data_IF_525296010661
#
_entry.id   IF_525296010661
#
_cell.length_a   1.000
_cell.length_b   1.000
_cell.length_c   1.000
_cell.angle_alpha   90.00
_cell.angle_beta   90.00
_cell.angle_gamma   90.00
#
_symmetry.space_group_name_H-M   'P 1'
#
loop_
_entity.id
_entity.type
_entity.pdbx_description
1 polymer ?
#
# COMPACT_ATOMS: atom_id res chain seq x y z
N UNK A 1 23.44 6.27 -49.97
CA UNK A 1 23.66 6.71 -50.96
C UNK A 1 23.62 9.00 -50.27
N UNK A 2 24.91 9.45 -49.97
CA UNK A 2 25.78 9.80 -51.00
C UNK A 2 27.16 10.07 -49.68
N UNK A 3 28.40 10.11 -50.25
CA UNK A 3 29.53 10.90 -49.83
C UNK A 3 29.18 11.89 -49.22
N UNK A 4 30.47 12.60 -48.77
CA UNK A 4 31.58 12.09 -47.19
C UNK A 4 32.79 12.65 -48.11
N UNK A 5 33.32 13.89 -47.32
CA UNK A 5 34.72 14.07 -47.05
C UNK A 5 35.25 14.49 -45.89
N UNK A 6 36.32 14.43 -44.67
CA UNK A 6 37.67 14.63 -45.16
C UNK A 6 38.16 15.74 -45.14
N UNK A 7 39.31 16.83 -44.24
CA UNK A 7 40.36 15.79 -43.36
C UNK A 7 40.97 17.06 -42.24
N UNK A 8 41.79 16.61 -41.56
CA UNK A 8 43.13 16.51 -41.03
C UNK A 8 44.29 17.49 -41.53
N UNK A 9 45.30 17.66 -41.76
CA UNK A 9 46.06 18.24 -39.77
C UNK A 9 47.19 18.83 -40.52
N UNK A 10 48.29 19.13 -39.58
CA UNK A 10 48.55 18.85 -37.92
C UNK A 10 50.32 20.19 -37.64
N UNK A 11 50.70 20.19 -36.67
CA UNK A 11 52.15 20.52 -36.20
C UNK A 11 51.99 22.04 -36.23
N UNK A 12 53.29 22.68 -35.44
CA UNK A 12 54.23 22.55 -34.59
C UNK A 12 54.66 23.44 -33.57
N UNK A 13 55.77 23.87 -33.32
CA UNK A 13 55.85 23.36 -31.91
C UNK A 13 56.87 24.60 -31.19
N UNK A 14 57.29 24.67 -29.82
CA UNK A 14 58.37 24.95 -28.92
C UNK A 14 58.33 26.55 -28.65
N UNK A 15 59.26 27.16 -28.28
CA UNK A 15 59.82 27.42 -27.19
C UNK A 15 59.16 27.73 -25.21
N UNK A 16 59.86 27.00 -24.22
CA UNK A 16 61.00 27.91 -23.36
C UNK A 16 60.23 28.66 -22.78
N UNK A 17 60.42 28.31 -21.21
CA UNK A 17 60.48 29.62 -19.77
C UNK A 17 60.39 28.63 -18.25
N UNK A 18 61.83 29.23 -17.90
CA UNK A 18 62.19 28.63 -16.49
C UNK A 18 61.64 29.35 -15.08
N UNK A 19 60.86 28.26 -14.31
CA UNK A 19 61.08 28.91 -12.90
C UNK A 19 61.13 27.33 -12.27
N UNK A 20 61.70 27.71 -10.80
CA UNK A 20 62.11 26.75 -9.75
C UNK A 20 61.40 26.23 -8.73
N UNK A 21 61.96 25.18 -8.24
CA UNK A 21 61.04 24.54 -6.99
C UNK A 21 61.08 25.32 -5.89
N UNK A 22 60.37 25.22 -4.97
CA UNK A 22 60.41 25.08 -3.57
C UNK A 22 59.74 23.95 -2.83
N UNK A 23 60.56 23.10 -2.32
CA UNK A 23 59.72 21.75 -1.74
C UNK A 23 58.80 22.17 -0.05
N UNK A 24 57.69 21.95 -0.22
CA UNK A 24 56.58 22.08 0.63
C UNK A 24 56.24 20.51 0.89
N UNK A 25 56.62 19.72 2.01
CA UNK A 25 56.88 18.49 2.56
C UNK A 25 55.28 18.17 3.08
N UNK A 26 54.07 18.11 2.22
CA UNK A 26 53.07 17.79 2.52
C UNK A 26 52.84 16.09 3.03
N UNK A 27 52.56 16.06 3.74
CA UNK A 27 52.07 14.38 4.13
C UNK A 27 51.11 14.01 3.34
N UNK A 28 51.12 13.09 1.90
CA UNK A 28 49.49 12.59 1.88
C UNK A 28 49.63 11.47 2.20
N UNK A 29 49.11 11.55 3.03
CA UNK A 29 48.01 10.49 4.35
C UNK A 29 47.18 9.97 2.55
N UNK A 30 47.63 8.34 1.94
CA UNK A 30 46.82 8.06 1.11
C UNK A 30 45.55 7.27 1.63
N UNK A 31 45.01 7.76 1.91
CA UNK A 31 43.01 7.41 2.72
C UNK A 31 42.48 6.56 1.77
N UNK A 32 42.56 5.22 1.95
CA UNK A 32 41.97 4.23 1.76
C UNK A 32 40.33 4.77 1.90
N UNK A 33 39.48 4.82 0.95
CA UNK A 33 38.17 4.94 1.28
C UNK A 33 37.96 3.51 1.06
N UNK A 34 38.04 2.71 1.92
CA UNK A 34 36.94 1.61 2.21
C UNK A 34 35.46 1.70 2.16
N UNK A 35 35.05 1.34 1.06
CA UNK A 35 33.47 1.41 0.82
C UNK A 35 32.80 0.33 1.73
N UNK A 36 32.69 0.90 3.03
CA UNK A 36 31.94 0.07 3.79
C UNK A 36 31.36 -0.70 3.56
N UNK A 37 30.96 -1.98 3.14
CA UNK A 37 30.10 -2.90 2.71
C UNK A 37 29.03 -2.62 4.07
N UNK A 38 27.20 -2.34 3.99
CA UNK A 38 26.77 -1.98 5.09
C UNK A 38 26.05 -3.86 4.50
N UNK A 39 26.29 -4.97 5.48
CA UNK A 39 25.84 -6.07 5.56
C UNK A 39 24.55 -5.80 6.69
N UNK A 40 23.79 -5.75 5.44
CA UNK A 40 22.03 -5.79 5.93
C UNK A 40 22.26 -6.82 7.08
N UNK A 41 21.83 -6.51 8.11
CA UNK A 41 21.61 -7.13 9.48
C UNK A 41 20.33 -8.06 8.81
N UNK A 42 20.43 -9.50 9.54
CA UNK A 42 19.12 -10.21 9.21
C UNK A 42 18.01 -9.98 9.44
N UNK A 43 16.73 -9.96 8.70
CA UNK A 43 15.49 -9.34 8.31
C UNK A 43 14.81 -9.33 9.89
N UNK A 44 14.58 -8.37 10.29
CA UNK A 44 13.48 -8.49 11.62
C UNK A 44 12.32 -9.44 11.83
N UNK A 45 12.49 -10.96 12.49
CA UNK A 45 11.12 -11.48 12.02
C UNK A 45 9.73 -10.89 12.61
N UNK A 46 8.86 -11.39 11.74
CA UNK A 46 7.51 -10.63 12.03
C UNK A 46 6.96 -11.59 13.38
N UNK A 47 6.22 -10.57 14.31
CA UNK A 47 5.51 -11.39 15.03
C UNK A 47 4.01 -11.97 14.68
N UNK A 48 4.46 -13.35 15.02
CA UNK A 48 3.02 -14.31 14.72
C UNK A 48 1.58 -13.41 14.49
N UNK A 49 0.76 -14.19 13.38
CA UNK A 49 -0.39 -13.22 12.73
C UNK A 49 -0.25 -11.95 12.69
N UNK A 50 1.11 -11.08 12.39
CA UNK A 50 0.87 -10.01 11.36
C UNK A 50 0.90 -10.22 10.15
N UNK A 51 0.09 -9.01 9.48
CA UNK A 51 -0.75 -9.04 8.26
C UNK A 51 -0.04 -8.24 7.11
N UNK A 52 0.37 -7.29 7.93
CA UNK A 52 1.09 -6.09 7.36
C UNK A 52 2.29 -5.43 8.15
N UNK A 53 2.97 -4.33 7.17
CA UNK A 53 3.92 -3.55 8.04
C UNK A 53 3.81 -2.25 7.55
N UNK A 54 4.04 -1.25 8.79
CA UNK A 54 4.70 -0.05 8.55
C UNK A 54 5.78 0.01 8.31
N UNK A 55 6.52 0.36 7.23
CA UNK A 55 8.15 1.04 7.14
C UNK A 55 8.27 1.99 8.01
N UNK A 56 9.80 2.74 8.11
CA UNK A 56 10.27 3.75 8.69
C UNK A 56 9.96 5.05 7.90
N UNK A 57 9.30 6.45 8.18
CA UNK A 57 9.55 7.53 7.44
C UNK A 57 10.52 7.85 7.88
N UNK A 58 11.20 8.77 6.15
CA UNK A 58 12.57 9.52 5.93
C UNK A 58 11.84 10.39 6.96
N UNK A 59 13.37 11.26 7.27
CA UNK A 59 13.45 12.26 8.12
C UNK A 59 13.27 13.60 8.00
N UNK A 60 11.85 14.54 8.21
CA UNK A 60 11.64 15.30 7.95
C UNK A 60 10.61 15.47 7.03
N UNK A 61 9.41 14.23 7.36
CA UNK A 61 7.97 14.04 7.21
C UNK A 61 7.35 15.27 6.86
N UNK A 62 6.52 15.81 5.77
CA UNK A 62 5.30 17.02 5.74
C UNK A 62 4.56 15.92 5.24
N UNK A 63 3.34 16.67 5.52
CA UNK A 63 1.86 16.76 5.48
C UNK A 63 1.81 17.81 4.41
N UNK A 64 1.90 17.83 3.41
CA UNK A 64 1.42 18.44 2.54
C UNK A 64 0.46 17.77 1.28
N UNK A 65 0.33 16.48 0.97
CA UNK A 65 -0.39 15.94 0.14
C UNK A 65 0.21 15.04 -0.47
N UNK A 66 1.22 14.99 -0.76
CA UNK A 66 2.49 14.33 -1.54
C UNK A 66 3.23 13.30 -1.23
N UNK A 67 2.05 11.89 -1.98
CA UNK A 67 3.06 10.68 -1.29
C UNK A 67 4.27 10.29 -2.12
N UNK A 68 5.08 11.35 -2.33
CA UNK A 68 6.75 11.24 -2.30
C UNK A 68 7.01 10.19 -1.65
N UNK A 69 7.14 11.04 -0.14
CA UNK A 69 7.60 10.98 1.07
C UNK A 69 7.47 9.05 1.36
N UNK A 70 6.10 8.77 0.97
CA UNK A 70 6.18 7.01 0.97
C UNK A 70 6.62 6.54 -0.22
N UNK A 71 7.90 6.40 -1.05
CA UNK A 71 7.91 5.43 -1.95
C UNK A 71 8.74 4.27 -1.45
N UNK A 72 7.98 3.13 -1.78
CA UNK A 72 8.63 1.96 -1.13
C UNK A 72 7.99 1.28 0.04
N UNK A 73 7.18 1.91 0.47
CA UNK A 73 6.26 2.22 1.80
C UNK A 73 5.07 0.65 1.94
N UNK A 74 5.25 0.25 2.84
CA UNK A 74 4.03 -0.82 2.38
C UNK A 74 3.19 -0.75 2.22
N UNK A 75 2.01 -1.34 1.03
CA UNK A 75 0.99 -0.86 0.61
C UNK A 75 -0.54 -1.71 0.49
N UNK A 76 -1.37 -1.41 0.97
CA UNK A 76 -2.25 -2.25 0.89
C UNK A 76 -3.57 -1.42 -0.26
N UNK A 77 -3.81 -2.43 -1.68
CA UNK A 77 -4.28 -1.81 -2.41
C UNK A 77 -6.01 -2.83 -1.96
N UNK A 78 -6.93 -1.46 -2.28
CA UNK A 78 -8.32 -1.83 -2.08
C UNK A 78 -9.13 -1.40 -3.58
N UNK A 79 -10.31 -1.96 -3.72
CA UNK A 79 -11.15 -2.38 -4.65
C UNK A 79 -10.69 -2.03 -6.31
N UNK A 80 -9.84 -3.21 -6.94
CA UNK A 80 -8.93 -3.29 -7.88
C UNK A 80 -9.96 -3.98 -9.02
N UNK A 81 -10.51 -4.68 -8.26
CA UNK A 81 -11.78 -5.74 -9.34
C UNK A 81 -13.13 -5.16 -9.49
N UNK A 82 -13.38 -4.28 -9.94
CA UNK A 82 -14.77 -3.51 -9.85
C UNK A 82 -15.33 -3.33 -11.41
N UNK A 83 -16.00 -4.08 -11.36
CA UNK A 83 -16.89 -4.01 -13.05
C UNK A 83 -17.93 -3.59 -13.76
N UNK A 84 -18.81 -3.07 -12.47
CA UNK A 84 -20.38 -2.79 -12.56
C UNK A 84 -19.85 -1.19 -12.86
N UNK A 85 -20.85 -0.72 -13.90
CA UNK A 85 -21.06 1.14 -14.85
C UNK A 85 -21.29 1.92 -13.13
N UNK A 86 -21.52 2.03 -12.48
CA UNK A 86 -21.90 2.98 -11.37
C UNK A 86 -21.06 2.48 -10.35
N UNK A 87 -19.79 1.88 -10.49
CA UNK A 87 -18.80 1.53 -9.38
C UNK A 87 -17.57 1.07 -9.90
N UNK A 88 -16.54 1.38 -11.07
CA UNK A 88 -15.77 1.23 -11.80
C UNK A 88 -14.33 1.35 -11.14
N UNK A 89 -13.67 0.27 -11.16
CA UNK A 89 -12.00 0.28 -10.93
C UNK A 89 -11.75 1.72 -11.21
N UNK A 90 -12.03 2.28 -12.09
CA UNK A 90 -11.05 3.78 -12.43
C UNK A 90 -12.03 5.39 -12.12
N UNK A 91 -12.90 4.89 -10.84
CA UNK A 91 -14.02 5.37 -10.08
C UNK A 91 -13.82 5.15 -8.69
N UNK A 92 -12.96 3.80 -8.38
CA UNK A 92 -12.85 3.39 -6.92
C UNK A 92 -11.17 2.39 -6.55
N UNK A 93 -10.54 2.41 -7.45
CA UNK A 93 -9.71 1.94 -7.10
C UNK A 93 -8.64 2.56 -6.15
N UNK A 94 -7.94 1.93 -5.00
CA UNK A 94 -7.23 3.06 -4.21
C UNK A 94 -6.23 2.30 -3.11
N UNK A 95 -5.34 2.75 -2.89
CA UNK A 95 -4.01 2.33 -2.14
C UNK A 95 -3.40 3.09 -0.88
N UNK A 96 -3.37 2.18 0.38
CA UNK A 96 -3.07 2.65 1.39
C UNK A 96 -2.03 2.24 1.80
N UNK A 97 -0.91 3.27 2.36
CA UNK A 97 0.56 3.22 2.66
C UNK A 97 0.54 3.87 4.10
N UNK A 98 1.45 2.57 4.53
CA UNK A 98 1.97 3.01 6.17
C UNK A 98 3.37 2.98 6.43
N UNK A 99 3.65 4.24 7.05
CA UNK A 99 4.85 4.54 7.74
C UNK A 99 5.05 4.55 8.74
N UNK A 100 6.38 5.24 10.22
CA UNK A 100 5.83 5.47 11.32
C UNK A 100 7.01 6.00 11.60
N UNK A 101 7.70 6.97 12.27
CA UNK A 101 9.16 7.37 12.99
C UNK A 101 8.99 7.29 14.99
N UNK A 102 9.73 7.95 15.31
CA UNK A 102 9.41 8.15 16.73
C UNK A 102 8.72 9.64 17.10
N UNK A 103 8.10 10.03 16.05
CA UNK A 103 7.00 11.55 16.63
C UNK A 103 5.69 10.58 16.29
N UNK A 104 5.64 10.14 15.12
CA UNK A 104 3.86 9.72 14.54
C UNK A 104 4.00 8.23 13.84
N UNK A 105 2.91 7.70 13.44
CA UNK A 105 2.40 7.16 12.67
C UNK A 105 1.82 7.75 11.24
N UNK A 106 2.03 7.40 10.08
CA UNK A 106 1.60 7.80 9.22
C UNK A 106 0.66 7.15 8.08
N UNK A 107 -0.04 7.82 7.44
CA UNK A 107 -1.01 7.08 6.44
C UNK A 107 -0.99 7.86 5.16
N UNK A 108 -0.78 7.00 4.21
CA UNK A 108 -0.85 8.02 2.60
C UNK A 108 -2.40 7.22 2.52
N UNK A 109 -3.03 7.79 1.39
CA UNK A 109 -3.97 7.20 0.46
C UNK A 109 -3.99 7.78 -0.90
N UNK A 110 -3.84 7.05 -1.77
CA UNK A 110 -3.65 7.20 -3.27
C UNK A 110 -5.58 6.65 -3.72
N UNK A 111 -6.12 7.49 -4.62
CA UNK A 111 -7.32 7.14 -4.95
C UNK A 111 -7.17 7.47 -6.26
N UNK A 112 -8.10 6.42 -7.04
CA UNK A 112 -8.56 6.75 -8.63
C UNK A 112 -10.34 7.19 -8.14
N UNK A 113 -10.76 8.41 -8.52
CA UNK A 113 -11.96 8.85 -8.01
C UNK A 113 -12.06 10.03 -9.04
N UNK A 114 -13.64 10.40 -10.03
CA UNK A 114 -13.82 11.29 -10.75
C UNK A 114 -14.78 12.03 -10.20
N UNK A 115 -15.47 11.64 -9.06
CA UNK A 115 -16.14 12.51 -7.82
C UNK A 115 -16.26 13.00 -6.75
N UNK A 116 -15.38 13.13 -5.97
CA UNK A 116 -14.85 13.47 -5.13
C UNK A 116 -15.27 14.64 -4.58
N UNK A 117 -16.60 14.30 -3.18
CA UNK A 117 -17.19 14.71 -2.41
C UNK A 117 -17.42 14.55 -0.77
N UNK A 118 -17.13 15.49 -0.10
CA UNK A 118 -17.73 15.05 1.19
C UNK A 118 -18.57 15.91 1.80
N UNK A 119 -19.48 16.09 1.58
CA UNK A 119 -20.72 16.76 2.22
C UNK A 119 -20.97 16.96 3.58
N UNK A 120 -20.46 15.84 4.19
CA UNK A 120 -20.80 15.39 5.43
C UNK A 120 -20.25 16.63 6.39
N UNK A 121 -21.09 16.95 7.75
CA UNK A 121 -20.60 17.72 8.73
C UNK A 121 -19.75 17.32 9.66
N UNK A 122 -19.22 17.96 10.47
CA UNK A 122 -17.71 17.45 10.43
C UNK A 122 -17.30 17.09 12.10
N UNK A 123 -18.58 16.43 12.64
CA UNK A 123 -18.83 15.32 13.70
C UNK A 123 -19.05 13.87 12.83
N UNK A 124 -19.35 13.71 11.78
CA UNK A 124 -19.87 12.53 10.68
C UNK A 124 -19.09 12.55 9.52
N UNK A 125 -17.87 12.60 9.58
CA UNK A 125 -17.04 12.65 8.05
C UNK A 125 -17.10 11.56 7.03
N UNK A 126 -17.50 10.51 7.85
CA UNK A 126 -18.33 9.05 7.05
C UNK A 126 -18.97 9.21 6.30
N UNK A 127 -20.01 10.00 6.38
CA UNK A 127 -20.94 9.89 5.35
C UNK A 127 -21.01 10.46 4.01
N UNK A 128 -19.64 11.05 4.00
CA UNK A 128 -19.17 11.55 2.37
C UNK A 128 -17.37 10.07 1.78
N UNK A 129 -17.06 10.95 0.55
CA UNK A 129 -16.20 10.49 0.76
C UNK A 129 -14.61 10.85 1.68
N UNK A 130 -13.76 9.70 2.75
CA UNK A 130 -13.04 9.74 3.45
C UNK A 130 -12.92 8.42 3.45
N UNK A 131 -11.77 7.88 5.21
CA UNK A 131 -11.86 7.09 5.65
C UNK A 131 -12.02 6.81 7.13
N UNK A 132 -12.65 5.66 7.36
CA UNK A 132 -12.98 5.47 8.77
C UNK A 132 -11.65 4.63 9.18
N UNK A 133 -10.76 5.41 10.59
CA UNK A 133 -9.48 4.49 10.73
C UNK A 133 -9.50 4.21 12.10
N UNK A 134 -8.92 2.97 12.13
CA UNK A 134 -9.00 1.82 12.98
C UNK A 134 -7.77 1.79 13.56
N UNK A 135 -7.40 2.04 15.08
CA UNK A 135 -5.92 1.95 15.72
C UNK A 135 -5.82 1.79 16.90
N UNK A 136 -4.95 0.56 17.35
CA UNK A 136 -5.10 -0.03 18.60
C UNK A 136 -3.55 0.22 19.12
N UNK A 137 -3.44 0.64 20.01
CA UNK A 137 -1.61 0.65 20.66
C UNK A 137 -1.65 0.07 21.61
N UNK A 138 -2.60 -0.52 22.73
CA UNK A 138 -2.66 -1.10 23.59
C UNK A 138 -1.83 -2.63 23.82
N UNK A 139 -1.48 -2.85 24.93
CA UNK A 139 -0.31 -3.75 25.18
C UNK A 139 -0.72 -5.60 25.84
N UNK A 140 -0.11 -6.25 26.13
CA UNK A 140 -0.96 -7.29 26.77
C UNK A 140 -2.36 -8.21 26.36
N UNK A 141 -2.60 -8.60 27.58
CA UNK A 141 -4.35 -8.89 27.46
C UNK A 141 -5.12 -8.01 26.56
N UNK A 142 -5.20 -6.54 26.57
CA UNK A 142 -6.20 -5.41 25.96
C UNK A 142 -5.74 -5.00 24.59
N UNK A 143 -4.55 -5.60 24.24
CA UNK A 143 -4.11 -5.32 22.77
C UNK A 143 -5.44 -6.57 22.02
N UNK A 144 -6.18 -5.49 20.97
CA UNK A 144 -7.37 -6.03 19.90
C UNK A 144 -8.47 -6.73 21.17
N UNK A 145 -8.63 -6.03 22.23
CA UNK A 145 -9.38 -6.64 23.08
C UNK A 145 -10.78 -6.36 22.13
N UNK A 146 -12.13 -7.11 22.63
CA UNK A 146 -13.22 -7.20 21.93
C UNK A 146 -13.89 -5.28 21.78
N UNK A 147 -13.58 -4.63 23.39
CA UNK A 147 -13.46 -3.68 23.49
C UNK A 147 -13.26 -2.24 22.86
N UNK A 148 -13.84 -1.44 22.48
CA UNK A 148 -12.63 0.11 22.74
C UNK A 148 -12.82 0.59 23.63
N UNK A 149 -11.52 1.63 23.82
CA UNK A 149 -11.25 2.42 25.17
C UNK A 149 -10.27 2.85 24.78
N UNK A 150 -9.13 3.92 26.01
CA UNK A 150 -7.85 4.35 26.26
C UNK A 150 -7.14 3.62 25.22
N UNK A 151 -6.37 3.96 24.17
CA UNK A 151 -5.28 3.34 23.11
C UNK A 151 -5.39 2.84 22.05
N UNK A 152 -7.39 2.31 22.44
CA UNK A 152 -7.44 2.06 20.51
C UNK A 152 -9.20 3.37 20.16
N UNK A 153 -8.56 3.48 18.99
CA UNK A 153 -9.31 4.76 18.13
C UNK A 153 -10.08 4.44 17.04
N UNK A 154 -11.60 4.79 16.84
CA UNK A 154 -12.54 4.78 15.65
C UNK A 154 -12.48 6.62 15.28
N UNK A 155 -11.69 7.00 14.21
CA UNK A 155 -11.78 7.97 13.95
C UNK A 155 -12.27 8.09 12.25
N UNK A 156 -11.95 9.48 11.68
CA UNK A 156 -12.15 9.65 10.39
C UNK A 156 -11.34 10.51 10.30
N UNK A 157 -10.75 10.45 9.14
CA UNK A 157 -10.08 12.15 7.89
C UNK A 157 -10.82 11.81 6.59
N UNK A 158 -10.95 13.18 5.94
CA UNK A 158 -11.12 13.16 4.64
C UNK A 158 -10.15 14.19 4.15
N UNK A 159 -10.17 14.08 2.25
CA UNK A 159 -9.39 15.60 1.90
C UNK A 159 -10.34 16.58 1.70
N UNK A 160 -11.92 16.20 1.89
CA UNK A 160 -12.80 17.20 0.91
C UNK A 160 -13.56 18.06 2.10
N UNK A 161 -14.22 19.48 1.23
CA UNK A 161 -15.44 19.73 2.45
C UNK A 161 -16.44 20.22 1.12
N UNK A 162 -17.61 19.48 0.99
CA UNK A 162 -18.04 19.63 -0.26
C UNK A 162 -17.00 19.00 -1.10
N UNK A 163 -16.82 19.69 -2.62
CA UNK A 163 -15.99 19.69 -3.57
C UNK A 163 -14.72 20.11 -3.25
N UNK A 164 -14.65 20.71 -2.54
CA UNK A 164 -13.50 21.59 -2.07
C UNK A 164 -12.66 20.91 -1.76
N UNK A 165 -11.19 21.01 -1.68
CA UNK A 165 -9.77 20.57 -1.05
C UNK A 165 -10.10 21.35 0.47
N UNK A 166 -10.30 20.65 0.99
CA UNK A 166 -10.63 21.42 2.61
C UNK A 166 -9.96 19.55 3.92
N UNK A 167 -9.27 19.55 3.72
CA UNK A 167 -8.93 18.43 4.59
C UNK A 167 -8.99 18.35 6.31
N UNK A 168 -10.06 17.29 7.04
CA UNK A 168 -10.52 16.90 7.89
C UNK A 168 -10.27 16.13 8.35
N UNK A 169 -10.22 16.01 10.21
CA UNK A 169 -10.52 14.57 10.78
C UNK A 169 -11.55 14.74 12.15
N UNK A 170 -12.54 13.74 12.22
CA UNK A 170 -12.41 14.03 13.71
C UNK A 170 -12.96 12.62 14.18
N UNK A 171 -12.64 12.45 15.98
CA UNK A 171 -13.38 11.22 16.54
C UNK A 171 -14.72 10.71 16.31
N UNK A 172 -14.89 9.82 16.61
CA UNK A 172 -15.73 9.28 16.63
C UNK A 172 -16.90 9.32 17.85
N UNK A 173 -18.31 10.12 17.84
CA UNK A 173 -18.74 11.13 18.98
C UNK A 173 -18.85 10.27 20.77
N UNK A 174 -18.74 9.32 20.20
CA UNK A 174 -18.72 8.30 21.13
C UNK A 174 -17.45 7.74 22.00
N UNK A 175 -15.86 8.29 21.31
CA UNK A 175 -15.10 7.73 21.63
C UNK A 175 -13.70 9.14 21.96
N UNK A 176 -14.93 10.48 21.68
CA UNK A 176 -13.70 11.80 21.68
C UNK A 176 -12.98 11.75 23.19
N UNK A 177 -13.25 10.90 24.15
CA UNK A 177 -12.20 10.46 25.61
C UNK A 177 -10.49 9.43 25.03
N UNK A 178 -10.95 8.48 23.81
CA UNK A 178 -9.87 7.81 23.57
C UNK A 178 -8.59 7.83 23.34
N UNK A 179 -8.37 9.66 22.68
CA UNK A 179 -7.21 10.16 22.58
C UNK A 179 -7.32 11.50 22.85
N UNK A 180 -6.28 12.45 23.39
CA UNK A 180 -6.36 13.79 23.06
C UNK A 180 -6.60 14.97 21.63
N UNK A 181 -6.21 14.13 20.97
CA UNK A 181 -6.18 14.55 19.65
C UNK A 181 -5.50 15.83 19.05
N UNK A 182 -4.22 15.49 19.83
CA UNK A 182 -2.80 16.17 19.66
C UNK A 182 -2.07 16.11 18.35
N UNK A 183 -1.78 17.56 17.59
CA UNK A 183 -1.14 17.24 17.02
C UNK A 183 -1.26 16.52 15.22
N UNK A 184 -2.81 16.44 15.55
CA UNK A 184 -3.48 15.33 14.06
C UNK A 184 -3.57 16.01 12.33
N UNK A 185 -2.69 15.84 11.93
CA UNK A 185 -2.33 16.62 10.55
C UNK A 185 -3.08 16.17 9.54
N UNK A 186 -3.75 16.56 8.52
CA UNK A 186 -4.39 15.92 7.34
C UNK A 186 -4.01 17.09 5.80
N UNK A 187 -3.31 16.63 4.89
CA UNK A 187 -3.66 17.22 4.13
C UNK A 187 -3.79 16.00 2.68
N UNK A 188 -4.05 16.93 1.69
CA UNK A 188 -4.76 16.26 0.23
C UNK A 188 -4.03 16.88 -0.69
N UNK A 189 -3.91 16.36 -2.12
CA UNK A 189 -3.63 17.47 -3.21
C UNK A 189 -4.91 16.49 -4.39
N UNK A 190 -5.36 17.02 -5.21
CA UNK A 190 -5.98 16.32 -6.55
C UNK A 190 -4.67 16.03 -7.26
N UNK A 191 -5.16 14.88 -7.70
CA UNK A 191 -4.20 14.80 -9.06
C UNK A 191 -4.90 14.34 -10.36
N UNK A 192 -4.87 14.31 -11.86
CA UNK A 192 -5.50 13.88 -12.88
C UNK A 192 -6.41 12.85 -12.89
N UNK A 193 -6.09 12.17 -11.99
CA UNK A 193 -7.04 10.72 -11.68
C UNK A 193 -7.51 10.53 -10.42
N UNK A 194 -7.85 11.47 -9.04
CA UNK A 194 -8.13 11.33 -8.40
C UNK A 194 -7.46 12.35 -7.14
N UNK A 195 -7.41 11.68 -6.20
CA UNK A 195 -6.57 12.64 -4.99
C UNK A 195 -5.43 11.81 -4.32
N UNK A 196 -4.70 12.27 -3.52
CA UNK A 196 -3.45 12.07 -2.45
C UNK A 196 -4.02 12.39 -1.63
N UNK A 197 -3.78 11.61 -0.71
CA UNK A 197 -3.99 12.35 1.12
C UNK A 197 -3.02 11.57 1.91
N UNK A 198 -2.40 12.86 2.94
CA UNK A 198 -1.47 12.21 4.21
C UNK A 198 -2.40 12.81 5.43
N UNK A 199 -2.04 11.42 5.90
CA UNK A 199 -2.63 11.59 7.52
C UNK A 199 -1.41 11.16 8.41
N UNK A 200 -1.38 12.23 9.87
CA UNK A 200 -0.25 11.87 10.54
C UNK A 200 -0.86 12.21 11.86
N UNK A 201 -0.57 10.83 12.82
CA UNK A 201 -1.10 10.69 14.04
C UNK A 201 0.22 10.66 15.07
N UNK A 202 0.33 11.53 15.78
CA UNK A 202 1.89 11.46 16.96
C UNK A 202 1.14 10.75 17.98
N UNK A 203 2.64 10.18 18.67
CA UNK A 203 2.57 9.15 19.12
C UNK A 203 2.32 9.79 20.81
N UNK A 204 2.44 11.20 20.92
CA UNK A 204 1.58 11.80 21.86
C UNK A 204 0.56 11.79 21.97
N UNK A 205 -0.60 11.06 21.65
CA UNK A 205 -1.83 10.81 21.90
C UNK A 205 -1.86 8.95 22.46
N UNK A 206 -0.90 8.63 22.54
CA UNK A 206 -1.14 7.31 23.21
C UNK A 206 -0.02 7.26 24.21
N UNK A 207 -0.43 7.94 25.30
CA UNK A 207 0.40 7.50 26.63
C UNK A 207 0.41 6.33 27.51
N UNK A 208 2.07 5.78 27.28
CA UNK A 208 2.44 4.61 27.66
C UNK A 208 2.67 3.52 26.26
N UNK A 209 2.04 4.19 25.12
CA UNK A 209 2.87 3.47 23.81
C UNK A 209 4.19 3.97 23.45
N UNK A 210 5.60 3.50 23.37
CA UNK A 210 6.29 3.67 22.72
C UNK A 210 6.66 2.82 20.99
N UNK A 211 6.84 3.66 20.46
CA UNK A 211 7.30 3.43 19.07
C UNK A 211 8.88 2.75 18.89
N UNK A 212 9.16 1.56 18.34
CA UNK A 212 10.30 0.76 17.75
C UNK A 212 10.25 -0.29 16.92
N UNK A 213 11.35 -0.15 16.53
CA UNK A 213 11.00 -1.64 15.13
C UNK A 213 10.36 -3.09 16.01
N UNK A 214 9.76 -4.14 15.40
CA UNK A 214 9.52 -4.81 16.26
C UNK A 214 7.89 -4.90 17.29
N UNK A 215 7.91 -3.86 17.47
CA UNK A 215 5.87 -3.50 17.65
C UNK A 215 5.03 -4.15 16.89
N UNK A 216 4.24 -4.49 17.02
CA UNK A 216 2.90 -4.49 16.64
C UNK A 216 1.87 -3.23 16.95
N UNK A 217 1.03 -2.85 16.53
CA UNK A 217 0.00 -2.63 16.39
C UNK A 217 -1.12 -3.01 15.96
N UNK A 218 -2.10 -2.82 16.37
CA UNK A 218 -3.66 -2.67 15.51
C UNK A 218 -4.24 -2.29 14.59
N UNK A 219 -4.44 -2.32 13.37
CA UNK A 219 -4.85 -1.54 12.12
C UNK A 219 -5.89 -1.90 11.44
N UNK A 220 -6.78 -1.36 11.19
CA UNK A 220 -7.36 -1.10 10.11
C UNK A 220 -7.75 -0.28 8.90
N UNK A 221 -7.99 -0.05 7.71
CA UNK A 221 -8.53 1.08 7.52
C UNK A 221 -9.98 0.75 6.37
N UNK A 222 -11.32 1.71 6.41
CA UNK A 222 -11.88 1.44 5.44
C UNK A 222 -12.45 2.64 4.95
N UNK A 223 -12.42 2.67 3.47
CA UNK A 223 -12.37 3.80 2.52
C UNK A 223 -13.95 3.91 2.11
N UNK A 224 -14.60 5.05 2.17
CA UNK A 224 -16.01 5.77 1.93
C UNK A 224 -16.37 6.20 0.90
N UNK A 225 -16.67 5.72 -0.38
CA UNK A 225 -17.61 6.51 -1.71
C UNK A 225 -18.76 6.73 -1.46
N UNK A 226 -18.79 7.99 -1.85
CA UNK A 226 -20.36 9.19 -2.00
C UNK A 226 -20.65 9.14 -3.51
N UNK A 227 -19.36 8.83 -4.37
CA UNK A 227 -19.78 9.28 -5.78
C UNK A 227 -20.66 10.94 -6.04
N UNK A 228 -20.09 11.93 -5.04
CA UNK A 228 -20.43 13.22 -5.48
C UNK A 228 -21.41 13.80 -4.59
N UNK A 229 -22.30 12.70 -3.84
CA UNK A 229 -23.43 13.18 -2.83
C UNK A 229 -23.35 12.38 -1.59
N UNK A 230 -23.21 11.49 -0.86
CA UNK A 230 -23.70 10.44 0.40
C UNK A 230 -23.16 9.43 -0.13
N UNK A 231 -22.60 8.60 1.07
CA UNK A 231 -21.69 7.70 0.95
C UNK A 231 -22.57 6.56 0.17
N UNK A 232 -22.17 5.76 -0.65
CA UNK A 232 -22.85 4.67 -1.30
C UNK A 232 -22.04 3.16 -1.72
N UNK A 233 -20.81 3.46 -0.90
CA UNK A 233 -20.12 2.33 -0.86
C UNK A 233 -18.94 2.34 0.01
N UNK A 234 -18.44 0.93 0.56
CA UNK A 234 -17.28 1.23 1.69
C UNK A 234 -16.90 -0.28 1.66
N UNK A 235 -15.36 0.06 1.56
CA UNK A 235 -14.20 -1.28 1.37
C UNK A 235 -13.33 -1.53 2.24
N UNK A 236 -12.63 -2.63 2.72
CA UNK A 236 -11.41 -3.08 4.03
C UNK A 236 -10.37 -3.24 4.04
N UNK A 237 -9.16 -2.72 3.99
CA UNK A 237 -7.65 -2.90 3.33
C UNK A 237 -7.79 -4.33 4.23
N UNK A 238 -8.11 -4.25 5.29
CA UNK A 238 -7.65 -5.80 6.75
C UNK A 238 -8.70 -6.39 7.03
N UNK A 239 -9.87 -6.22 6.99
CA UNK A 239 -10.69 -6.81 8.20
C UNK A 239 -12.02 -6.78 7.45
N UNK A 240 -13.13 -6.12 8.06
CA UNK A 240 -14.11 -6.63 7.29
C UNK A 240 -15.52 -5.69 8.27
N UNK A 241 -16.75 -4.89 8.14
CA UNK A 241 -17.33 -4.58 8.64
C UNK A 241 -17.59 -4.63 10.38
N UNK A 242 -16.46 -5.85 10.97
CA UNK A 242 -16.42 -6.12 12.37
C UNK A 242 -15.29 -5.32 12.81
N UNK A 243 -14.53 -4.44 12.03
CA UNK A 243 -13.45 -3.56 12.54
C UNK A 243 -14.50 -2.30 12.98
N UNK A 244 -15.66 -2.23 12.56
CA UNK A 244 -16.35 -1.02 13.01
C UNK A 244 -16.84 -0.99 14.42
N UNK A 245 -16.84 -2.31 14.98
CA UNK A 245 -17.59 -2.65 16.14
C UNK A 245 -16.11 -3.40 17.13
N UNK A 246 -15.37 -3.75 16.90
CA UNK A 246 -14.51 -3.97 18.01
C UNK A 246 -12.50 -4.34 17.50
N UNK A 247 -12.04 -3.95 18.34
CA UNK A 247 -10.50 -3.73 17.87
C UNK A 247 -9.94 -5.44 17.83
N UNK A 248 -10.86 -6.34 18.05
CA UNK A 248 -10.61 -8.07 17.81
C UNK A 248 -10.27 -8.12 16.27
N UNK A 249 -11.36 -7.25 15.60
CA UNK A 249 -10.96 -7.56 14.06
C UNK A 249 -9.68 -6.91 13.12
N UNK A 250 -8.95 -6.10 13.68
CA UNK A 250 -7.86 -5.64 13.11
C UNK A 250 -6.77 -6.25 12.93
N UNK A 251 -5.88 -6.02 11.50
CA UNK A 251 -4.38 -6.55 11.67
C UNK A 251 -3.45 -6.28 12.99
N UNK A 252 -2.62 -7.09 12.61
CA UNK A 252 -1.40 -7.28 13.77
C UNK A 252 -0.76 -6.38 12.65
N UNK A 253 -0.27 -5.29 12.41
CA UNK A 253 0.63 -4.29 11.89
C UNK A 253 2.05 -4.24 12.63
N UNK A 254 3.29 -4.75 11.69
CA UNK A 254 4.54 -4.43 12.51
C UNK A 254 5.39 -3.33 12.15
N UNK A 255 6.03 -2.13 13.27
CA UNK A 255 6.32 -1.47 12.41
C UNK A 255 8.01 -2.12 12.51
N UNK A 256 8.64 -1.69 11.26
CA UNK A 256 10.01 -2.38 10.89
C UNK A 256 10.75 -1.17 9.90
N UNK A 257 11.81 -1.15 10.07
CA UNK A 257 12.73 -0.32 9.11
C UNK A 257 12.40 0.01 8.06
N UNK A 258 12.17 -1.05 7.32
CA UNK A 258 12.41 -1.10 5.66
C UNK A 258 11.43 -2.72 5.64
N UNK A 259 10.74 -2.59 4.33
CA UNK A 259 9.50 -3.75 3.40
C UNK A 259 10.69 -4.73 3.01
N UNK A 260 11.48 -6.05 3.77
CA UNK A 260 12.26 -6.89 3.27
C UNK A 260 11.23 -8.11 2.16
N UNK A 261 11.89 -8.68 1.33
CA UNK A 261 11.56 -9.69 0.49
C UNK A 261 10.54 -10.80 1.42
N UNK A 262 11.58 -11.46 2.90
CA UNK A 262 11.28 -12.00 3.58
C UNK A 262 9.66 -12.07 4.01
N UNK A 263 9.25 -10.62 4.15
CA UNK A 263 7.92 -10.20 4.71
C UNK A 263 6.82 -10.87 3.62
N UNK A 264 7.15 -10.55 2.27
CA UNK A 264 6.24 -10.83 1.39
C UNK A 264 5.15 -12.35 1.65
N UNK A 265 6.00 -13.20 2.47
CA UNK A 265 5.41 -14.42 2.53
C UNK A 265 3.87 -14.56 3.47
N UNK A 266 4.34 -13.41 4.70
CA UNK A 266 3.28 -13.02 5.62
C UNK A 266 2.33 -12.06 5.02
N UNK A 267 2.83 -10.88 5.27
CA UNK A 267 1.98 -9.70 4.26
C UNK A 267 1.38 -9.81 2.86
N UNK A 268 1.67 -10.82 1.81
CA UNK A 268 1.07 -10.53 0.47
C UNK A 268 0.02 -10.76 0.31
N UNK A 269 -1.14 -11.47 1.24
CA UNK A 269 -3.04 -11.59 1.31
C UNK A 269 -3.08 -10.04 1.67
N UNK A 270 -2.49 -9.12 1.81
CA UNK A 270 -2.70 -7.86 2.17
C UNK A 270 -2.16 -6.66 0.85
N UNK A 271 -0.59 -7.45 0.99
CA UNK A 271 -0.41 -6.23 -0.25
C UNK A 271 -0.74 -6.92 -1.96
N UNK A 272 -0.87 -7.95 -1.91
CA UNK A 272 -1.43 -8.78 -3.15
C UNK A 272 -2.68 -9.17 -3.40
N UNK A 273 -3.75 -8.55 -2.70
CA UNK A 273 -5.10 -9.48 -2.67
C UNK A 273 -5.86 -9.73 -4.02
N UNK A 274 -6.80 -10.98 -4.26
CA UNK A 274 -7.45 -11.07 -5.53
C UNK A 274 -8.42 -11.45 -5.16
N UNK A 275 -9.48 -11.30 -6.72
CA UNK A 275 -10.62 -11.87 -6.67
C UNK A 275 -10.27 -13.05 -7.66
N UNK A 276 -11.65 -13.85 -7.62
CA UNK A 276 -11.91 -14.95 -8.79
C UNK A 276 -13.26 -15.53 -8.82
N UNK A 277 -13.80 -15.19 -10.37
CA UNK A 277 -15.40 -14.83 -10.75
C UNK A 277 -15.86 -15.43 -12.16
N UNK A 278 -16.53 -15.84 -12.39
CA UNK A 278 -17.13 -15.76 -13.87
C UNK A 278 -18.52 -15.06 -14.19
N UNK A 279 -17.47 -14.07 -14.91
CA UNK A 279 -19.06 -12.43 -15.58
C UNK A 279 -20.25 -13.21 -16.18
N UNK A 280 -20.82 -12.88 -15.34
CA UNK A 280 -22.30 -13.03 -15.62
C UNK A 280 -22.72 -12.97 -16.99
N UNK A 281 -22.15 -12.09 -17.80
CA UNK A 281 -21.98 -11.62 -19.12
C UNK A 281 -20.82 -11.69 -19.91
N UNK A 282 -20.99 -12.40 -20.95
CA UNK A 282 -19.98 -13.17 -21.65
C UNK A 282 -20.27 -13.09 -23.06
N UNK A 283 -19.45 -12.64 -23.81
CA UNK A 283 -20.18 -12.78 -25.54
C UNK A 283 -19.29 -14.32 -26.22
N UNK A 284 -18.25 -14.85 -25.36
CA UNK A 284 -17.70 -16.34 -25.54
C UNK A 284 -18.15 -17.29 -24.73
N UNK A 285 -17.72 -18.62 -24.67
CA UNK A 285 -17.70 -19.77 -23.71
C UNK A 285 -17.26 -19.12 -22.75
N UNK A 286 -18.20 -19.63 -21.42
CA UNK A 286 -17.25 -18.87 -20.44
C UNK A 286 -16.38 -19.68 -19.44
N UNK A 287 -15.74 -18.25 -19.66
CA UNK A 287 -14.28 -18.09 -18.92
C UNK A 287 -14.23 -17.99 -17.50
N UNK A 288 -13.78 -18.76 -16.71
CA UNK A 288 -13.39 -17.69 -15.20
C UNK A 288 -12.01 -16.88 -15.08
N UNK A 289 -12.07 -15.47 -14.52
CA UNK A 289 -11.20 -14.56 -14.77
C UNK A 289 -10.49 -14.45 -13.27
N UNK A 290 -9.36 -14.40 -13.32
CA UNK A 290 -8.88 -14.16 -11.79
C UNK A 290 -7.98 -12.94 -12.02
N UNK A 291 -8.24 -12.20 -11.11
CA UNK A 291 -7.33 -10.95 -11.03
C UNK A 291 -6.64 -10.90 -9.51
N UNK A 292 -5.10 -10.70 -9.71
CA UNK A 292 -4.59 -10.15 -8.03
C UNK A 292 -4.18 -8.15 -8.42
N UNK A 293 -3.94 -7.90 -7.37
CA UNK A 293 -3.56 -6.52 -7.39
C UNK A 293 -2.34 -6.61 -7.02
N UNK A 294 -1.86 -5.51 -7.59
CA UNK A 294 -0.28 -5.36 -7.83
C UNK A 294 -0.08 -4.36 -6.92
N UNK A 295 1.24 -4.01 -6.02
CA UNK A 295 1.64 -3.46 -4.95
C UNK A 295 2.23 -2.06 -6.23
N UNK A 296 2.14 -0.99 -6.36
CA UNK A 296 2.62 0.01 -7.04
C UNK A 296 4.04 -0.11 -6.85
N UNK A 297 5.11 0.57 -5.67
CA UNK A 297 6.34 0.52 -5.75
C UNK A 297 7.32 -0.38 -6.05
N UNK A 298 6.56 -1.21 -5.71
CA UNK A 298 7.31 -2.73 -5.32
C UNK A 298 7.15 -3.84 -6.93
N UNK A 299 5.96 -3.54 -7.64
CA UNK A 299 5.74 -4.08 -9.01
C UNK A 299 7.06 -4.66 -9.68
N UNK A 300 7.99 -3.64 -9.82
CA UNK A 300 9.65 -4.53 -10.90
C UNK A 300 9.93 -5.53 -9.35
N UNK A 301 9.48 -5.72 -8.26
CA UNK A 301 10.46 -6.65 -7.81
C UNK A 301 9.26 -8.39 -7.98
N UNK A 302 8.65 -7.73 -9.19
CA UNK A 302 7.68 -8.95 -9.49
C UNK A 302 8.27 -9.47 -11.03
N UNK A 303 8.59 -10.78 -10.94
CA UNK A 303 9.06 -11.23 -12.54
C UNK A 303 7.95 -11.97 -13.07
N UNK A 304 6.94 -12.45 -12.36
CA UNK A 304 5.51 -13.19 -12.55
C UNK A 304 4.93 -13.44 -11.64
N UNK A 305 3.19 -13.85 -12.13
CA UNK A 305 2.10 -13.96 -11.14
C UNK A 305 1.68 -15.13 -11.84
N UNK A 306 1.36 -16.46 -11.54
CA UNK A 306 0.86 -17.82 -11.63
C UNK A 306 -0.90 -17.75 -10.75
N UNK A 307 -1.68 -17.95 -11.43
CA UNK A 307 -2.74 -18.66 -10.54
C UNK A 307 -2.98 -20.15 -11.07
N UNK A 308 -2.62 -20.93 -9.85
CA UNK A 308 -2.66 -22.52 -9.78
C UNK A 308 -4.27 -22.85 -9.29
N UNK A 309 -4.47 -23.54 -10.10
CA UNK A 309 -5.80 -24.59 -9.31
C UNK A 309 -5.25 -25.55 -8.75
N UNK A 310 -5.95 -25.79 -7.50
CA UNK A 310 -5.97 -27.09 -6.93
C UNK A 310 -7.27 -27.69 -6.32
N UNK A 311 -7.29 -28.92 -6.92
CA UNK A 311 -8.30 -30.05 -6.13
C UNK A 311 -8.32 -29.78 -4.65
N UNK A 312 -9.52 -29.99 -4.07
CA UNK A 312 -9.87 -30.10 -2.37
C UNK A 312 -8.93 -30.87 -1.41
N UNK A 313 -7.87 -31.88 -2.25
CA UNK A 313 -7.42 -32.35 -2.02
C UNK A 313 -5.74 -32.10 -2.13
N UNK A 314 -5.58 -30.56 -2.82
CA UNK A 314 -4.20 -29.77 -2.51
C UNK A 314 -3.75 -30.55 -4.05
N UNK A 315 -3.98 -31.40 -4.68
CA UNK A 315 -3.45 -31.69 -5.82
C UNK A 315 -3.32 -30.53 -7.12
N UNK A 316 -2.13 -30.50 -7.64
CA UNK A 316 -2.35 -29.42 -8.70
C UNK A 316 -3.53 -29.95 -10.04
N UNK A 317 -4.22 -29.16 -10.80
CA UNK A 317 -5.21 -29.59 -11.14
C UNK A 317 -4.85 -28.92 -13.04
N UNK A 318 -4.53 -27.12 -12.99
CA UNK A 318 -4.02 -26.43 -13.97
C UNK A 318 -3.52 -25.43 -13.43
N UNK A 319 -2.43 -24.82 -13.96
CA UNK A 319 -1.73 -23.31 -13.81
C UNK A 319 -1.77 -22.25 -15.37
N UNK A 320 -2.51 -21.48 -15.03
CA UNK A 320 -1.95 -19.77 -15.79
C UNK A 320 -1.45 -19.26 -15.37
N UNK A 321 -0.42 -18.71 -16.57
CA UNK A 321 0.76 -17.11 -16.50
C UNK A 321 -0.11 -16.26 -16.16
N UNK A 322 -0.40 -15.34 -15.72
CA UNK A 322 -0.93 -13.96 -15.46
C UNK A 322 -0.21 -12.50 -16.39
N UNK A 323 -1.11 -12.35 -17.54
CA UNK A 323 -0.55 -10.84 -18.20
C UNK A 323 -0.78 -9.94 -17.27
N UNK A 324 -0.16 -8.49 -17.16
CA UNK A 324 -0.43 -7.42 -16.32
C UNK A 324 -1.01 -6.21 -16.96
N UNK A 325 -2.18 -6.00 -16.37
CA UNK A 325 -2.79 -4.89 -16.73
C UNK A 325 -2.76 -3.75 -16.18
N UNK A 326 -2.27 -2.63 -17.19
CA UNK A 326 -2.49 -1.18 -16.04
C UNK A 326 -3.76 -0.76 -16.29
N UNK A 327 -3.85 -0.15 -15.42
CA UNK A 327 -5.31 0.66 -14.66
C UNK A 327 -5.03 2.00 -14.64
N UNK A 328 -3.97 2.69 -14.09
CA UNK A 328 -3.59 4.06 -14.32
C UNK A 328 -2.00 4.27 -14.04
N UNK A 329 -1.43 4.56 -15.14
CA UNK A 329 0.12 3.96 -14.70
C UNK A 329 0.91 5.32 -13.97
N UNK A 330 0.64 6.37 -14.06
CA UNK A 330 0.94 7.21 -12.98
C UNK A 330 0.53 7.41 -11.31
N UNK A 331 -0.35 7.12 -11.04
CA UNK A 331 -0.51 6.58 -9.73
C UNK A 331 -0.16 5.38 -9.58
N UNK A 332 0.37 3.96 -10.35
CA UNK A 332 0.92 2.80 -10.73
C UNK A 332 -0.11 1.81 -10.10
N UNK A 333 -1.27 2.11 -10.69
CA UNK A 333 -2.31 0.69 -10.48
C UNK A 333 -2.06 0.20 -11.94
N UNK A 334 -1.75 -1.74 -11.10
CA UNK A 334 -1.69 -2.49 -11.82
C UNK A 334 -2.41 -3.51 -11.52
N UNK A 335 -3.04 -4.90 -12.37
CA UNK A 335 -3.17 -5.89 -11.43
C UNK A 335 -2.74 -7.14 -12.36
N UNK A 336 -2.43 -8.38 -12.07
CA UNK A 336 -2.22 -9.62 -12.78
C UNK A 336 -3.44 -10.22 -12.77
N UNK A 337 -3.83 -10.58 -14.80
CA UNK A 337 -4.61 -10.86 -14.99
C UNK A 337 -4.83 -12.35 -15.60
N UNK A 338 -5.48 -13.47 -15.24
CA UNK A 338 -5.81 -14.77 -16.09
C UNK A 338 -6.72 -14.99 -16.74
N UNK A 339 -7.41 -15.91 -17.20
CA UNK A 339 -8.07 -16.70 -17.85
C UNK A 339 -8.19 -17.84 -17.89
N UNK A 340 -9.54 -18.84 -17.87
CA UNK A 340 -9.44 -20.16 -18.49
C UNK A 340 -11.12 -20.68 -18.36
N UNK A 341 -11.18 -21.84 -19.20
CA UNK A 341 -12.72 -22.22 -19.32
C UNK A 341 -13.26 -22.79 -18.23
N UNK A 342 -14.21 -22.20 -17.50
CA UNK A 342 -14.97 -22.82 -16.79
C UNK A 342 -15.36 -24.29 -16.76
N UNK A 343 -14.93 -25.05 -17.97
CA UNK A 343 -14.88 -26.69 -17.71
C UNK A 343 -13.30 -26.97 -16.93
N UNK A 344 -12.35 -26.27 -16.63
CA UNK A 344 -10.70 -26.73 -16.03
C UNK A 344 -11.16 -27.39 -14.84
N UNK A 345 -12.12 -26.94 -14.37
CA UNK A 345 -12.31 -27.45 -13.09
C UNK A 345 -13.74 -27.10 -12.31
N UNK A 346 -14.45 -27.93 -11.84
CA UNK A 346 -16.10 -27.67 -11.14
C UNK A 346 -16.30 -26.59 -10.22
N UNK A 347 -17.14 -25.73 -10.54
CA UNK A 347 -17.26 -24.69 -8.84
C UNK A 347 -17.17 -25.56 -8.07
N UNK A 348 -16.86 -25.19 -6.74
CA UNK A 348 -16.57 -25.51 -5.94
C UNK A 348 -16.08 -26.81 -5.10
N UNK A 349 -14.97 -27.31 -6.17
CA UNK A 349 -15.00 -28.38 -6.27
C UNK A 349 -13.14 -28.41 -6.38
N UNK A 350 -12.94 -27.16 -6.20
CA UNK A 350 -10.96 -26.44 -6.36
C UNK A 350 -11.07 -25.29 -5.47
N UNK A 351 -10.03 -25.02 -5.12
CA UNK A 351 -9.03 -23.80 -4.62
C UNK A 351 -8.44 -23.00 -5.80
N UNK A 352 -8.14 -21.44 -5.90
CA UNK A 352 -7.20 -21.21 -6.40
C UNK A 352 -6.56 -20.30 -5.65
N UNK A 353 -5.42 -19.99 -6.30
CA UNK A 353 -4.02 -19.55 -5.85
C UNK A 353 -3.08 -19.02 -6.68
N UNK A 354 -3.29 -17.56 -6.01
CA UNK A 354 -2.16 -16.75 -6.65
C UNK A 354 -0.88 -16.46 -6.44
N UNK A 355 0.38 -16.99 -7.04
CA UNK A 355 1.61 -17.43 -6.75
C UNK A 355 2.54 -16.73 -7.23
N UNK A 356 3.43 -15.34 -6.52
CA UNK A 356 4.39 -14.31 -6.71
C UNK A 356 5.38 -14.52 -6.71
N UNK A 357 5.97 -14.85 -7.97
CA UNK A 357 7.78 -14.89 -8.03
C UNK A 357 8.60 -13.86 -8.74
N UNK A 358 9.70 -13.29 -7.48
CA UNK A 358 10.69 -12.17 -8.53
C UNK A 358 11.19 -12.62 -9.80
N UNK A 359 12.16 -11.74 -10.26
CA UNK A 359 12.55 -12.17 -11.29
C UNK A 359 13.35 -13.00 -11.75
N UNK A 360 13.76 -13.89 -10.57
CA UNK A 360 15.00 -14.85 -10.76
C UNK A 360 14.14 -16.29 -10.50
N UNK A 361 13.15 -16.39 -10.47
CA UNK A 361 12.01 -17.58 -10.12
C UNK A 361 11.82 -17.49 -8.70
N UNK A 362 12.11 -16.75 -7.69
CA UNK A 362 11.97 -17.49 -5.95
C UNK A 362 10.41 -17.03 -5.85
N UNK A 363 9.74 -18.05 -4.95
CA UNK A 363 8.48 -17.43 -4.55
C UNK A 363 8.66 -16.50 -3.35
N UNK A 364 7.94 -15.30 -3.97
CA UNK A 364 8.14 -14.13 -3.10
C UNK A 364 6.64 -14.21 -2.07
N UNK A 365 5.60 -14.74 -2.51
CA UNK A 365 3.90 -14.30 -1.92
C UNK A 365 3.31 -15.69 -2.54
N UNK A 366 1.92 -16.18 -1.79
CA UNK A 366 0.99 -16.73 -2.15
C UNK A 366 -0.43 -16.19 -1.45
N UNK A 367 -1.34 -16.11 -2.31
CA UNK A 367 -2.76 -15.83 -1.73
C UNK A 367 -3.83 -16.34 -2.42
N UNK A 368 -4.98 -16.28 -1.81
CA UNK A 368 -6.36 -16.82 -1.83
C UNK A 368 -7.00 -15.99 -1.62
N UNK A 369 -8.23 -15.88 -2.29
CA UNK A 369 -9.32 -15.11 -2.26
C UNK A 369 -9.75 -15.16 -0.76
N UNK A 370 -10.12 -13.90 -0.31
CA UNK A 370 -10.80 -13.80 0.95
C UNK A 370 -11.77 -14.01 1.30
N UNK A 371 -12.24 -15.27 2.14
CA UNK A 371 -12.77 -15.63 2.96
C UNK A 371 -13.99 -15.15 3.63
N UNK A 372 -13.79 -13.35 3.11
CA UNK A 372 -14.27 -12.13 4.71
C UNK A 372 -14.81 -11.57 3.66
N UNK A 373 -16.00 -10.91 3.96
CA UNK A 373 -17.06 -9.87 3.44
C UNK A 373 -16.13 -8.70 3.34
N UNK A 374 -15.21 -7.98 2.56
CA UNK A 374 -14.90 -6.62 2.75
C UNK A 374 -15.36 -5.74 2.32
N UNK A 375 -16.66 -5.62 1.54
CA UNK A 375 -17.39 -4.61 1.25
C UNK A 375 -19.07 -4.26 2.48
N UNK A 376 -19.27 -3.59 2.11
CA UNK A 376 -20.81 -3.52 3.41
C UNK A 376 -21.75 -3.73 2.65
N UNK A 377 -22.05 -4.63 2.00
CA UNK A 377 -23.11 -6.11 1.42
C UNK A 377 -22.77 -6.94 2.26
N UNK A 378 -24.26 -7.31 2.58
CA UNK A 378 -24.18 -8.68 3.31
C UNK A 378 -24.52 -9.20 2.70
N UNK A 379 -23.74 -10.35 2.52
CA UNK A 379 -23.45 -11.52 1.84
C UNK A 379 -22.30 -11.96 1.48
N UNK A 380 -21.93 -13.22 1.65
CA UNK A 380 -21.57 -14.15 0.91
C UNK A 380 -23.06 -14.97 0.66
#
# INVERSE_FOLDING_TARGET
MTMWKLREACCAARAWGTAVMALAAGAVTAGVVTAGVVIAGEPMPLAEGVRGVATRAPRGMKIDGNLQEFQGAFCTPVCYFETNLDADVYNRGAQFFYMWDDEAFYAGLRTLDQRQANHAPDDRLWEGDGVEWYFDTRRGPDFRSPQWGPGAVHMYWTAYKGTELNPRWCLRPDMLQAIPGVGIEVAARRTDYGAEVEFKLPWANFPGFAPKPGVAIGLDAELCYSDGEGRVFRTFAYGSPLSVQQPASLARVQLVESLEPEYWRACGPAMLPMRCDTAWLQPTAAQVTALLALPPDHRDLIGRVVFRLLGLEGRVISEYEAEIETLQAEGRFYRAVAHWPVDAAAPGGHHVLGIVYDPSGKELARVAPRLVSIHNTPGY
#
